data_IF_435683463678
#
_entry.id   IF_435683463678
#
_cell.length_a   1.000
_cell.length_b   1.000
_cell.length_c   1.000
_cell.angle_alpha   90.00
_cell.angle_beta   90.00
_cell.angle_gamma   90.00
#
_symmetry.space_group_name_H-M   'P 1'
#
loop_
_entity.id
_entity.type
_entity.pdbx_description
1 polymer ?
#
# COMPACT_ATOMS: atom_id res chain seq x y z
N UNK A 1 -6.00 3.32 -12.03
CA UNK A 1 -5.63 4.34 -11.91
C UNK A 1 -6.78 5.35 -12.65
N UNK A 2 -7.68 5.87 -11.96
CA UNK A 2 -8.12 7.30 -12.36
C UNK A 2 -7.46 8.13 -12.52
N UNK A 3 -7.96 9.05 -13.71
CA UNK A 3 -7.43 10.35 -14.20
C UNK A 3 -7.71 11.57 -13.20
N UNK A 4 -6.96 12.49 -13.04
CA UNK A 4 -7.38 13.66 -11.93
C UNK A 4 -7.57 13.00 -10.92
N UNK A 5 -7.23 12.19 -9.92
CA UNK A 5 -7.16 11.69 -8.57
C UNK A 5 -6.29 12.79 -7.67
N UNK A 6 -6.77 13.22 -6.37
CA UNK A 6 -5.98 13.58 -5.62
C UNK A 6 -5.35 12.65 -4.80
N UNK A 7 -4.37 13.27 -3.92
CA UNK A 7 -4.39 12.00 -2.59
C UNK A 7 -4.80 11.91 -1.95
N UNK A 8 -5.84 12.81 -1.26
CA UNK A 8 -7.20 12.16 -0.65
C UNK A 8 -8.18 11.61 -1.24
N UNK A 9 -8.58 10.97 -2.48
CA UNK A 9 -9.31 10.39 -3.43
C UNK A 9 -8.42 9.04 -3.43
N UNK A 10 -6.91 9.23 -3.46
CA UNK A 10 -6.43 7.95 -3.35
C UNK A 10 -5.97 7.26 -1.85
N UNK A 11 -5.79 7.86 -0.69
CA UNK A 11 -5.83 7.77 0.42
C UNK A 11 -7.31 6.98 0.92
N UNK A 12 -7.99 7.87 0.62
CA UNK A 12 -9.68 7.16 1.25
C UNK A 12 -10.20 5.75 0.38
N UNK A 13 -9.85 6.20 -0.99
CA UNK A 13 -9.53 4.58 -1.74
C UNK A 13 -9.25 3.41 -1.20
N UNK A 14 -7.69 3.44 -1.02
CA UNK A 14 -6.90 2.46 -0.89
C UNK A 14 -7.04 2.04 0.55
N UNK A 15 -7.27 2.77 1.82
CA UNK A 15 -7.05 2.13 2.90
C UNK A 15 -8.76 1.55 3.21
N UNK A 16 -9.74 1.90 2.39
CA UNK A 16 -11.07 1.39 2.76
C UNK A 16 -11.19 -0.05 1.95
N UNK A 17 -10.34 0.02 1.01
CA UNK A 17 -10.50 -1.07 0.27
C UNK A 17 -9.77 -2.16 0.63
N UNK A 18 -7.85 -2.03 0.86
CA UNK A 18 -7.13 -2.87 1.69
C UNK A 18 -7.29 -3.22 2.90
N UNK A 19 -8.12 -2.38 3.81
CA UNK A 19 -8.20 -2.97 5.24
C UNK A 19 -9.41 -3.79 5.02
N UNK A 20 -9.97 -3.59 4.35
CA UNK A 20 -11.17 -4.52 4.45
C UNK A 20 -10.67 -6.26 3.69
N UNK A 21 -9.74 -5.90 2.64
CA UNK A 21 -8.99 -6.77 2.12
C UNK A 21 -8.44 -8.02 3.14
N UNK A 22 -7.30 -6.99 3.56
CA UNK A 22 -6.55 -7.54 4.62
C UNK A 22 -7.30 -8.19 5.77
N UNK A 23 -8.47 -7.51 6.38
CA UNK A 23 -8.91 -8.59 7.42
C UNK A 23 -10.16 -9.53 6.89
N UNK A 24 -10.28 -9.79 5.87
CA UNK A 24 -10.99 -11.20 4.85
C UNK A 24 -9.98 -12.25 4.81
N UNK A 25 -8.73 -11.83 4.02
CA UNK A 25 -8.31 -12.74 3.51
C UNK A 25 -6.85 -13.39 4.40
N UNK A 26 -6.22 -11.89 5.87
CA UNK A 26 -5.32 -12.65 6.47
C UNK A 26 -3.89 -13.18 5.84
N UNK A 27 -3.56 -12.55 4.94
CA UNK A 27 -2.48 -12.92 4.35
C UNK A 27 -1.12 -12.77 5.23
N UNK A 28 -0.52 -13.77 5.13
CA UNK A 28 1.20 -14.05 6.15
C UNK A 28 2.20 -12.88 5.06
N UNK A 29 1.54 -12.35 4.39
CA UNK A 29 2.72 -11.24 3.45
C UNK A 29 2.17 -10.37 2.63
N UNK A 30 2.51 -9.24 2.57
CA UNK A 30 1.53 -7.94 1.65
C UNK A 30 3.21 -8.05 1.05
N UNK A 31 2.97 -8.23 -0.02
CA UNK A 31 3.89 -7.55 -1.59
C UNK A 31 3.16 -6.13 -2.14
N UNK A 32 4.33 -5.14 -2.29
CA UNK A 32 4.18 -3.74 -3.17
C UNK A 32 5.49 -3.60 -3.51
N UNK A 33 5.37 -2.73 -4.93
CA UNK A 33 6.00 -2.74 -5.82
C UNK A 33 6.01 -1.21 -6.02
N UNK A 34 7.58 -0.40 -5.99
CA UNK A 34 7.65 0.82 -6.34
C UNK A 34 7.56 1.51 -5.91
N UNK A 35 7.49 3.24 -5.75
CA UNK A 35 7.32 4.34 -5.02
C UNK A 35 6.13 4.94 -5.11
N UNK A 36 5.04 4.82 -5.36
CA UNK A 36 3.96 5.08 -5.47
C UNK A 36 3.02 5.37 -4.50
N UNK A 37 2.38 6.45 -4.08
CA UNK A 37 1.71 6.92 -2.94
C UNK A 37 0.89 5.92 -2.89
N UNK A 38 -0.16 4.74 -3.43
CA UNK A 38 -0.35 3.58 -3.32
C UNK A 38 0.23 2.98 -2.80
N UNK A 39 1.54 2.42 -2.66
CA UNK A 39 3.00 1.53 -1.95
C UNK A 39 2.88 2.52 -0.71
N UNK A 40 3.13 3.30 -0.42
CA UNK A 40 3.21 3.95 0.76
C UNK A 40 1.74 3.52 1.76
N UNK A 41 0.60 3.50 1.01
CA UNK A 41 -0.39 4.21 1.77
C UNK A 41 -0.61 2.59 2.57
N UNK A 42 -0.35 1.45 1.33
CA UNK A 42 -0.44 -0.22 1.55
C UNK A 42 0.09 -0.54 2.54
N UNK A 43 1.64 -0.39 2.16
CA UNK A 43 2.54 -0.63 3.22
C UNK A 43 1.82 0.10 4.55
N UNK A 44 1.91 0.79 4.76
CA UNK A 44 1.23 1.56 6.53
C UNK A 44 0.37 0.72 6.72
N UNK A 45 -0.20 0.58 6.50
CA UNK A 45 -1.62 -0.09 6.32
C UNK A 45 -1.53 -1.43 7.11
N UNK A 46 -0.03 -2.32 6.40
CA UNK A 46 -0.10 -4.03 6.36
C UNK A 46 0.94 -3.42 7.79
N UNK A 47 1.76 -2.18 7.70
CA UNK A 47 2.39 -2.23 9.11
C UNK A 47 1.71 -2.32 10.64
N UNK A 48 0.89 -1.43 10.78
CA UNK A 48 -0.51 -1.31 11.52
C UNK A 48 -0.91 -2.38 11.83
N UNK A 49 -1.20 -3.13 11.13
CA UNK A 49 -1.63 -4.31 10.98
C UNK A 49 -0.50 -5.85 11.58
N UNK A 50 0.51 -5.61 11.38
CA UNK A 50 1.39 -6.35 11.81
C UNK A 50 1.35 -7.71 11.16
N UNK A 51 0.91 -7.08 9.31
CA UNK A 51 1.59 -7.97 8.76
C UNK A 51 3.08 -7.96 7.50
N UNK A 52 3.64 -8.86 7.57
CA UNK A 52 5.10 -8.67 6.91
C UNK A 52 4.75 -8.07 5.33
N UNK A 53 5.49 -7.17 5.27
CA UNK A 53 5.92 -6.44 3.59
C UNK A 53 7.25 -6.78 3.33
N UNK A 54 6.89 -7.19 1.54
CA UNK A 54 7.90 -7.56 1.06
C UNK A 54 8.18 -6.09 -0.26
N UNK A 55 9.16 -5.32 -0.21
CA UNK A 55 8.45 -4.34 -0.93
C UNK A 55 9.61 -4.61 -2.23
N UNK A 56 9.35 -4.21 -3.59
CA UNK A 56 9.95 -4.63 -4.55
C UNK A 56 10.62 -3.20 -5.42
N UNK A 57 11.66 -2.99 -5.80
CA UNK A 57 11.81 -1.72 -6.00
C UNK A 57 12.93 -1.28 -4.89
N UNK A 58 13.15 -1.70 -3.70
CA UNK A 58 13.58 -0.73 -2.31
C UNK A 58 14.93 -0.32 -2.64
N UNK A 59 14.88 0.86 -2.31
CA UNK A 59 16.20 1.14 -2.00
C UNK A 59 16.77 2.22 -3.74
N UNK A 60 16.04 2.18 -4.32
CA UNK A 60 16.58 2.79 -5.54
C UNK A 60 16.57 4.65 -5.38
N UNK A 61 17.99 5.07 -5.64
CA UNK A 61 18.66 6.51 -5.37
C UNK A 61 19.21 6.88 -6.73
N UNK A 62 18.95 8.10 -7.21
CA UNK A 62 19.34 8.58 -7.97
C UNK A 62 20.53 9.47 -7.52
N UNK A 63 22.00 9.51 -7.68
CA UNK A 63 22.72 10.52 -7.61
C UNK A 63 23.20 11.76 -8.16
#
# INVERSE_FOLDING_TARGET
MKENQSLTDILHHTSLGLSKLLLNEKPNLLIVQGDTATVAICALIAFYQKIPIGHIEAGLRTY
#
